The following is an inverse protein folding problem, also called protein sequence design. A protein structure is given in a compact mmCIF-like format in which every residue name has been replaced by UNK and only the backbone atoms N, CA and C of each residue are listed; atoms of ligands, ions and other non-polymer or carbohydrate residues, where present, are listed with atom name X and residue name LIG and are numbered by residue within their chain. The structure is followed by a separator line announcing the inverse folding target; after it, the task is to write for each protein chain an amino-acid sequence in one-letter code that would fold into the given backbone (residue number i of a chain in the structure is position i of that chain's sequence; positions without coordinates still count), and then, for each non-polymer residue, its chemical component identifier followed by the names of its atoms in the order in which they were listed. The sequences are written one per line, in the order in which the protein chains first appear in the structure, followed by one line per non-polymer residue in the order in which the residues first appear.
data_IF_457222102558
#
_entry.id   IF_457222102558
#
_cell.length_a   1.000
_cell.length_b   1.000
_cell.length_c   1.000
_cell.angle_alpha   90.00
_cell.angle_beta   90.00
_cell.angle_gamma   90.00
#
_symmetry.space_group_name_H-M   'P 1'
#
loop_
_entity.id
_entity.type
_entity.pdbx_description
1 polymer ?
#
# COMPACT_ATOMS: atom_id res chain seq x y z
N UNK A 1 12.70 -9.37 15.92
CA UNK A 1 12.53 -8.21 14.72
C UNK A 1 13.23 -7.95 13.73
N UNK A 2 13.11 -8.16 12.10
CA UNK A 2 14.02 -7.97 11.28
C UNK A 2 13.10 -7.30 10.05
N UNK A 3 13.98 -6.72 9.61
CA UNK A 3 13.43 -5.57 8.69
C UNK A 3 14.86 -5.55 7.43
N UNK A 4 14.08 -5.64 6.74
CA UNK A 4 14.71 -5.73 4.93
C UNK A 4 14.60 -4.21 4.35
N UNK A 5 15.50 -3.56 4.24
CA UNK A 5 16.04 -2.20 3.55
C UNK A 5 15.76 -2.85 2.22
N UNK A 6 14.54 -2.47 0.84
CA UNK A 6 14.75 -2.25 -0.28
C UNK A 6 14.49 -1.41 -0.91
N UNK A 7 15.13 -1.51 -2.47
CA UNK A 7 14.71 -0.68 -3.14
C UNK A 7 13.70 -0.96 -3.88
N UNK A 8 12.31 -0.96 -4.07
CA UNK A 8 11.23 -0.95 -4.58
C UNK A 8 11.30 0.31 -5.76
N UNK A 9 11.25 -0.56 -7.06
CA UNK A 9 11.48 0.18 -8.05
C UNK A 9 9.57 0.20 -9.02
N UNK A 10 9.08 -1.19 -8.62
CA UNK A 10 7.31 -0.87 -8.62
C UNK A 10 6.72 -1.63 -7.52
N UNK A 11 5.50 -1.25 -7.62
CA UNK A 11 4.47 -1.74 -6.32
C UNK A 11 2.87 -1.60 -7.40
N UNK A 12 2.47 -2.85 -7.58
CA UNK A 12 1.55 -3.28 -8.28
C UNK A 12 0.52 -3.19 -6.90
N UNK A 13 -1.12 -2.78 -7.19
CA UNK A 13 -1.70 -2.57 -6.27
C UNK A 13 -3.30 -3.51 -6.79
N UNK A 14 -3.49 -4.42 -6.05
CA UNK A 14 -4.56 -4.62 -6.36
C UNK A 14 -5.72 -5.13 -5.45
N UNK A 15 -7.25 -4.95 -5.56
CA UNK A 15 -8.00 -5.33 -4.61
C UNK A 15 -8.09 -6.65 -4.06
N UNK A 16 -9.08 -7.06 -2.96
CA UNK A 16 -9.30 -8.35 -2.00
C UNK A 16 -9.25 -9.71 -3.46
N UNK A 17 -9.91 -9.12 -4.63
CA UNK A 17 -10.43 -10.21 -5.63
C UNK A 17 -9.81 -10.34 -6.67
N UNK A 18 -8.47 -9.73 -6.76
CA UNK A 18 -6.85 -9.56 -7.57
C UNK A 18 -7.46 -8.69 -8.82
N UNK A 19 -8.70 -7.69 -9.01
CA UNK A 19 -7.92 -6.62 -9.70
C UNK A 19 -7.65 -5.61 -9.48
N UNK A 20 -6.61 -5.24 -10.63
CA UNK A 20 -5.68 -4.61 -10.71
C UNK A 20 -6.12 -2.80 -10.85
N UNK A 21 -5.67 -2.13 -9.86
CA UNK A 21 -6.11 -0.89 -8.87
C UNK A 21 -4.94 0.22 -9.84
N UNK A 22 -4.16 -0.11 -9.31
CA UNK A 22 -2.69 1.04 -9.63
C UNK A 22 -1.03 0.41 -9.96
N UNK A 23 -0.24 1.08 -10.84
CA UNK A 23 1.03 1.08 -10.73
C UNK A 23 1.53 2.03 -10.03
N UNK A 24 2.31 1.66 -9.01
CA UNK A 24 2.97 2.66 -8.59
C UNK A 24 4.79 2.73 -8.48
N UNK A 25 5.14 3.27 -10.08
CA UNK A 25 6.33 3.45 -10.43
C UNK A 25 6.92 4.86 -9.67
N UNK A 26 8.22 4.53 -9.12
CA UNK A 26 8.93 5.50 -8.93
C UNK A 26 8.68 5.27 -7.08
N UNK A 27 8.61 4.21 -6.67
CA UNK A 27 9.22 3.84 -5.28
C UNK A 27 10.66 3.95 -4.81
N UNK A 28 10.85 4.62 -4.52
CA UNK A 28 12.31 4.95 -4.09
C UNK A 28 12.99 3.89 -2.75
N UNK A 29 11.87 4.00 -1.78
CA UNK A 29 12.46 3.42 -0.33
C UNK A 29 11.07 2.54 -0.07
N UNK A 30 11.40 1.20 0.09
CA UNK A 30 10.94 0.06 0.80
C UNK A 30 11.07 -0.35 2.09
N UNK A 31 10.93 -0.57 3.03
CA UNK A 31 10.84 -1.03 3.93
C UNK A 31 10.02 -2.40 4.25
N UNK A 32 10.47 -4.03 4.61
CA UNK A 32 9.56 -4.76 4.73
C UNK A 32 10.06 -4.99 5.66
N UNK A 33 9.02 -5.31 7.36
CA UNK A 33 9.32 -5.36 8.66
C UNK A 33 8.79 -6.57 9.28
N UNK A 34 9.30 -7.48 9.40
CA UNK A 34 8.83 -8.19 10.04
C UNK A 34 8.84 -8.73 11.64
N UNK A 35 8.03 -9.27 12.22
CA UNK A 35 7.97 -9.62 13.87
C UNK A 35 7.19 -10.67 14.25
N UNK A 36 7.23 -11.13 15.48
CA UNK A 36 6.86 -11.99 16.00
C UNK A 36 4.75 -11.61 16.33
N UNK A 37 4.95 -9.95 16.14
CA UNK A 37 3.79 -9.63 16.67
C UNK A 37 3.08 -9.33 15.67
N UNK A 38 3.87 -8.39 14.64
CA UNK A 38 3.05 -7.95 13.26
C UNK A 38 4.09 -7.56 11.74
N UNK A 39 3.62 -7.79 10.86
CA UNK A 39 3.98 -7.70 9.78
C UNK A 39 3.78 -6.46 8.52
N UNK A 40 4.65 -5.09 8.19
CA UNK A 40 4.15 -4.22 7.66
C UNK A 40 5.09 -4.31 5.90
N UNK A 41 4.40 -3.44 5.31
CA UNK A 41 5.09 -3.22 4.40
C UNK A 41 5.03 -1.09 4.57
N UNK A 42 6.14 -0.77 4.59
CA UNK A 42 5.85 0.70 4.27
C UNK A 42 6.61 1.29 2.87
N UNK A 43 6.17 1.93 2.43
CA UNK A 43 7.10 2.31 0.78
C UNK A 43 6.64 3.77 0.76
N UNK A 44 7.82 4.53 0.01
CA UNK A 44 7.74 6.08 -0.16
C UNK A 44 7.55 6.11 -1.22
N UNK A 45 5.85 7.16 -1.70
CA UNK A 45 5.77 7.28 -3.37
C UNK A 45 6.07 8.81 -3.23
N UNK A 46 6.68 9.18 -4.37
CA UNK A 46 6.92 10.58 -4.95
C UNK A 46 5.54 11.07 -5.68
N UNK A 47 5.05 10.65 -6.26
CA UNK A 47 3.52 10.73 -7.22
C UNK A 47 2.53 10.40 -6.11
N UNK A 48 1.72 11.69 -6.96
CA UNK A 48 0.14 11.67 -6.26
C UNK A 48 -0.59 11.02 -7.43
N UNK A 49 -1.03 9.48 -6.59
CA UNK A 49 -1.75 8.65 -7.25
C UNK A 49 -3.21 8.67 -7.04
N UNK A 50 -4.28 9.33 -7.95
CA UNK A 50 -5.51 9.37 -8.02
C UNK A 50 -6.57 8.17 -7.50
N UNK A 51 -6.14 7.08 -8.47
CA UNK A 51 -6.76 5.33 -8.56
C UNK A 51 -6.43 5.18 -7.18
N UNK A 52 -5.54 5.28 -6.16
CA UNK A 52 -5.38 4.75 -5.16
C UNK A 52 -6.41 5.71 -4.26
N UNK A 53 -6.66 6.89 -4.04
CA UNK A 53 -7.06 7.71 -3.09
C UNK A 53 -8.82 7.14 -4.03
N UNK A 54 -8.82 6.89 -5.32
CA UNK A 54 -10.04 6.18 -5.31
C UNK A 54 -10.82 5.12 -4.91
N UNK A 55 -9.69 3.95 -4.78
CA UNK A 55 -9.51 2.76 -4.42
C UNK A 55 -9.88 2.93 -2.91
N UNK A 56 -9.56 3.82 -1.97
CA UNK A 56 -9.44 3.98 -0.43
C UNK A 56 -10.76 4.83 -0.27
N UNK A 57 -10.74 5.74 -1.10
CA UNK A 57 -12.50 6.23 -0.71
C UNK A 57 -13.76 5.48 -1.82
N UNK A 58 -14.49 6.23 -0.68
CA UNK A 58 -16.19 5.99 -1.75
C UNK A 58 -16.09 7.19 -2.87
N UNK A 59 -16.36 6.67 -3.93
CA UNK A 59 -16.64 7.50 -5.28
C UNK A 59 -18.12 7.98 -5.22
N UNK A 60 -18.20 9.00 -4.80
CA UNK A 60 -19.85 9.35 -4.91
C UNK A 60 -20.33 9.21 -6.42
N UNK A 61 -21.83 8.68 -6.47
CA UNK A 61 -22.36 8.56 -7.56
C UNK A 61 -23.16 9.71 -7.78
N UNK A 62 -22.88 10.48 -9.25
CA UNK A 62 -23.31 11.79 -9.50
C UNK A 62 -24.73 11.87 -9.75
N UNK A 63 -25.39 10.90 -9.56
CA UNK A 63 -26.59 10.60 -10.06
C UNK A 63 -27.90 11.51 -9.17
N UNK A 64 -27.35 12.05 -7.88
CA UNK A 64 -27.83 11.69 -6.92
C UNK A 64 -27.38 13.36 -5.92
N UNK A 65 -27.27 14.22 -7.27
CA UNK A 65 -26.21 15.37 -6.59
C UNK A 65 -27.41 16.56 -6.14
N UNK A 66 -27.13 17.23 -4.91
CA UNK A 66 -28.07 18.38 -4.60
C UNK A 66 -27.74 19.68 -5.19
N UNK A 67 -28.51 20.69 -5.03
CA UNK A 67 -27.97 22.14 -6.26
C UNK A 67 -26.80 22.51 -5.66
N UNK A 68 -26.79 22.34 -4.46
CA UNK A 68 -25.39 23.24 -3.94
C UNK A 68 -23.98 22.23 -4.52
N UNK A 69 -24.65 20.84 -4.70
CA UNK A 69 -23.62 19.89 -5.26
C UNK A 69 -22.98 20.16 -6.43
N UNK A 70 -24.00 20.47 -7.48
CA UNK A 70 -23.71 20.47 -9.00
C UNK A 70 -23.43 21.82 -9.05
N UNK A 71 -23.35 23.02 -8.07
CA UNK A 71 -22.59 24.23 -8.36
C UNK A 71 -21.15 24.26 -7.67
N UNK A 72 -21.10 23.90 -6.74
CA UNK A 72 -19.70 23.44 -6.78
C UNK A 72 -18.69 22.81 -7.57
N UNK A 73 -19.11 22.13 -8.11
CA UNK A 73 -18.39 21.40 -9.26
C UNK A 73 -19.23 20.39 -10.39
N UNK A 74 -19.52 21.17 -11.62
CA UNK A 74 -20.29 20.05 -12.61
C UNK A 74 -19.31 19.10 -13.47
N UNK A 75 -18.27 19.18 -13.09
CA UNK A 75 -17.47 18.10 -13.66
C UNK A 75 -16.52 16.98 -12.77
N UNK A 76 -16.45 17.21 -11.55
CA UNK A 76 -15.66 16.96 -10.93
C UNK A 76 -15.42 15.21 -10.03
N UNK A 77 -15.27 14.24 -9.99
CA UNK A 77 -15.57 13.30 -9.27
C UNK A 77 -15.02 13.32 -7.33
N UNK A 78 -16.59 13.34 -6.72
CA UNK A 78 -16.11 13.73 -5.56
C UNK A 78 -15.65 12.36 -4.69
N UNK A 79 -14.85 12.12 -3.74
CA UNK A 79 -14.22 11.22 -2.65
C UNK A 79 -14.62 11.70 -1.94
N UNK A 80 -15.12 10.50 -1.11
CA UNK A 80 -15.61 10.59 0.35
C UNK A 80 -14.97 9.98 1.39
N UNK A 81 -14.79 10.11 2.01
CA UNK A 81 -13.68 9.53 3.12
C UNK A 81 -14.52 9.05 4.40
N UNK A 82 -14.85 8.21 5.13
CA UNK A 82 -15.75 8.35 5.94
C UNK A 82 -14.33 7.47 7.16
N UNK A 83 -15.23 8.00 8.20
CA UNK A 83 -14.22 8.22 9.64
C UNK A 83 -14.24 6.18 9.57
N UNK A 84 -12.76 5.88 9.52
CA UNK A 84 -12.50 4.59 9.98
C UNK A 84 -13.01 4.10 11.48
N UNK A 85 -13.56 4.08 11.76
CA UNK A 85 -13.99 3.26 12.80
C UNK A 85 -13.75 1.75 12.94
N UNK A 86 -12.87 1.39 12.58
CA UNK A 86 -12.14 0.10 12.96
C UNK A 86 -12.69 -0.87 12.80
N UNK A 87 -12.84 -1.96 11.75
CA UNK A 87 -13.21 -3.10 11.65
C UNK A 87 -14.29 -3.84 10.39
N UNK A 88 -15.47 -2.73 9.81
CA UNK A 88 -16.26 -3.33 9.43
C UNK A 88 -16.44 -2.71 7.59
N UNK A 89 -15.57 -1.94 6.97
CA UNK A 89 -15.06 -1.44 6.04
C UNK A 89 -14.15 -1.34 5.33
N UNK A 90 -13.02 -2.26 6.60
CA UNK A 90 -11.56 -2.15 5.64
C UNK A 90 -11.28 -2.65 4.16
N UNK A 91 -10.88 -1.61 3.85
CA UNK A 91 -10.06 -2.65 2.03
C UNK A 91 -9.11 -3.13 2.06
N UNK A 92 -9.29 -4.39 1.88
CA UNK A 92 -8.04 -5.34 1.68
C UNK A 92 -7.43 -4.89 -0.06
N UNK A 93 -5.97 -5.10 0.06
CA UNK A 93 -5.18 -5.05 -1.11
C UNK A 93 -4.59 -6.77 -0.91
N UNK A 94 -3.75 -6.71 -2.39
CA UNK A 94 -3.23 -7.11 -2.41
C UNK A 94 -1.76 -6.91 -3.29
N UNK A 95 -0.76 -6.82 -2.88
CA UNK A 95 0.37 -5.96 -3.24
C UNK A 95 1.61 -7.19 -4.07
N UNK A 96 2.15 -6.48 -5.05
CA UNK A 96 3.26 -7.21 -5.51
C UNK A 96 4.50 -5.63 -5.61
N UNK A 97 5.36 -6.33 -5.54
CA UNK A 97 6.38 -5.42 -5.27
C UNK A 97 7.81 -5.70 -5.98
N UNK A 98 8.48 -5.07 -7.68
CA UNK A 98 9.56 -5.88 -7.67
C UNK A 98 10.76 -4.97 -6.98
N UNK A 99 11.85 -4.81 -7.57
CA UNK A 99 13.12 -4.46 -7.02
C UNK A 99 14.61 -4.90 -7.13
N UNK A 100 15.13 -3.98 -6.43
CA UNK A 100 16.69 -4.47 -6.36
C UNK A 100 17.01 -4.69 -4.65
N UNK A 101 17.76 -5.49 -4.30
CA UNK A 101 18.40 -5.72 -3.34
C UNK A 101 20.28 -5.30 -3.38
N UNK A 102 20.77 -4.44 -2.22
CA UNK A 102 21.88 -4.14 -2.29
C UNK A 102 22.93 -4.65 -1.23
N UNK A 103 23.77 -4.81 -1.73
CA UNK A 103 24.96 -5.83 -0.66
C UNK A 103 25.67 -4.27 -0.25
N UNK A 104 26.63 -5.20 0.85
CA UNK A 104 27.25 -3.67 1.73
C UNK A 104 28.37 -3.18 0.82
N UNK A 105 28.08 -3.27 -0.37
CA UNK A 105 29.60 -2.06 -0.92
C UNK A 105 28.35 -1.60 -2.08
N UNK A 106 27.24 -1.24 -1.87
CA UNK A 106 26.60 -0.78 -2.34
C UNK A 106 26.18 -1.41 -4.20
N UNK A 107 26.10 -2.18 -4.70
CA UNK A 107 25.88 -3.22 -5.44
C UNK A 107 24.86 -4.33 -5.72
N UNK A 108 24.02 -3.93 -6.93
CA UNK A 108 23.11 -4.63 -6.66
C UNK A 108 23.63 -6.11 -6.69
N UNK A 109 23.06 -6.84 -5.74
CA UNK A 109 23.11 -8.62 -5.67
C UNK A 109 21.98 -8.96 -6.13
N UNK A 110 20.67 -8.83 -5.93
CA UNK A 110 19.54 -9.46 -6.82
C UNK A 110 18.67 -8.84 -6.98
N UNK A 111 17.70 -9.12 -8.36
CA UNK A 111 16.56 -8.57 -8.31
C UNK A 111 15.27 -9.43 -6.92
N UNK A 112 14.49 -8.63 -7.13
CA UNK A 112 13.63 -9.35 -6.19
C UNK A 112 12.04 -8.95 -6.45
N UNK A 113 11.24 -10.14 -5.81
CA UNK A 113 9.79 -9.55 -6.04
C UNK A 113 8.88 -9.93 -4.61
N UNK A 114 8.61 -9.24 -3.79
CA UNK A 114 7.37 -9.59 -2.88
C UNK A 114 6.01 -9.48 -2.90
N UNK A 115 5.59 -10.33 -2.60
CA UNK A 115 4.21 -10.94 -2.70
C UNK A 115 3.24 -10.66 -1.40
N UNK A 116 2.32 -9.90 -1.42
CA UNK A 116 1.45 -10.04 -0.05
C UNK A 116 0.07 -9.82 -0.41
N UNK A 117 -0.08 -11.25 0.17
CA UNK A 117 -1.80 -11.73 -0.76
C UNK A 117 -2.86 -11.00 0.34
N UNK A 118 -2.55 -10.73 1.61
CA UNK A 118 -3.42 -9.68 2.18
C UNK A 118 -2.92 -8.51 2.78
N UNK A 119 -3.40 -7.61 2.93
CA UNK A 119 -2.96 -6.12 3.21
C UNK A 119 -3.61 -5.13 3.63
N UNK A 120 -3.75 -4.72 4.64
CA UNK A 120 -4.89 -3.22 4.21
C UNK A 120 -3.49 -2.28 4.75
N UNK A 121 -4.33 -0.76 4.01
CA UNK A 121 -3.58 0.59 4.17
C UNK A 121 -3.85 1.08 5.63
N UNK A 122 -2.95 1.28 6.00
CA UNK A 122 -2.79 2.10 7.46
C UNK A 122 -3.41 3.81 7.52
N UNK A 123 -4.18 3.55 8.63
CA UNK A 123 -4.66 5.12 8.27
C UNK A 123 -3.59 5.94 9.33
N UNK A 124 -3.69 6.98 9.18
CA UNK A 124 -3.08 8.46 9.34
C UNK A 124 -2.99 8.15 11.40
N UNK A 125 -3.43 7.48 11.85
CA UNK A 125 -4.02 7.66 13.45
C UNK A 125 -3.46 6.42 14.15
N UNK A 126 -3.19 5.14 13.30
CA UNK A 126 -2.89 4.19 13.73
C UNK A 126 -1.23 4.17 13.36
N UNK A 127 -0.22 4.98 13.41
CA UNK A 127 1.01 5.12 12.77
C UNK A 127 1.49 5.56 14.25
N UNK A 128 1.09 6.10 15.55
CA UNK A 128 1.30 6.27 16.92
C UNK A 128 1.72 5.21 17.61
N UNK A 129 1.46 4.13 17.17
CA UNK A 129 1.47 2.74 17.47
C UNK A 129 2.24 1.41 17.58
N UNK A 130 3.45 1.70 15.92
CA UNK A 130 3.90 0.87 15.56
C UNK A 130 5.15 1.20 15.65
N UNK A 131 6.08 0.59 15.90
CA UNK A 131 7.67 0.52 16.04
C UNK A 131 8.26 0.79 15.00
N UNK A 132 8.14 1.37 13.80
CA UNK A 132 8.34 1.77 12.56
C UNK A 132 8.11 3.29 12.86
N UNK A 133 9.70 4.05 12.45
CA UNK A 133 10.20 5.31 12.31
C UNK A 133 8.78 6.09 10.55
N UNK A 134 7.21 6.08 10.92
CA UNK A 134 6.59 5.73 9.46
C UNK A 134 6.57 7.17 9.29
N UNK A 135 7.37 8.58 9.98
CA UNK A 135 7.53 10.13 9.68
C UNK A 135 8.44 10.06 8.01
N UNK A 136 9.05 8.86 7.63
CA UNK A 136 10.23 8.65 6.33
C UNK A 136 8.98 8.08 5.07
N UNK A 137 7.62 7.60 5.24
CA UNK A 137 6.63 6.47 4.22
C UNK A 137 5.62 7.32 4.15
N UNK A 138 4.93 7.10 2.55
CA UNK A 138 4.10 7.73 2.44
C UNK A 138 2.94 6.87 2.98
N UNK A 139 2.85 5.75 2.16
CA UNK A 139 1.67 4.65 2.37
C UNK A 139 2.83 3.49 3.20
N UNK A 140 1.67 2.79 4.61
CA UNK A 140 1.88 1.55 5.33
C UNK A 140 1.01 0.45 4.98
N UNK A 141 1.14 -0.38 4.14
CA UNK A 141 0.31 -1.59 4.75
C UNK A 141 0.51 -2.33 5.78
N UNK A 142 -0.49 -2.86 6.55
CA UNK A 142 -0.19 -3.78 7.67
C UNK A 142 -0.50 -5.00 6.89
N UNK A 143 0.45 -5.88 7.13
CA UNK A 143 0.17 -7.50 6.55
C UNK A 143 -0.31 -8.13 7.30
N UNK A 144 -1.72 -9.36 6.55
CA UNK A 144 -1.94 -9.98 7.22
C UNK A 144 -1.86 -11.57 7.39
N UNK A 145 -1.71 -12.41 7.63
CA UNK A 145 -1.51 -13.86 7.42
C UNK A 145 -2.72 -13.98 6.40
N UNK A 146 -2.20 -14.67 5.58
CA UNK A 146 -3.51 -15.66 4.44
C UNK A 146 -3.83 -16.85 4.50
N UNK A 147 -4.57 -17.67 3.89
CA UNK A 147 -5.30 -18.50 4.03
C UNK A 147 -4.23 -20.12 4.23
N UNK A 148 -3.19 -19.73 3.52
CA UNK A 148 -1.82 -20.96 3.76
C UNK A 148 -1.33 -20.04 5.19
N UNK A 149 -1.26 -19.51 5.71
CA UNK A 149 -0.72 -19.36 7.21
C UNK A 149 0.53 -18.43 6.86
N UNK A 150 1.02 -17.47 5.36
CA UNK A 150 2.18 -17.21 5.18
C UNK A 150 1.44 -15.50 5.27
N UNK A 151 2.19 -14.42 5.60
CA UNK A 151 2.29 -12.85 5.97
C UNK A 151 2.88 -12.25 4.53
N UNK A 152 3.93 -12.94 4.12
CA UNK A 152 4.24 -12.65 2.69
C UNK A 152 5.48 -13.84 1.63
N UNK A 153 5.51 -13.01 0.65
CA UNK A 153 6.32 -14.38 -0.09
C UNK A 153 7.69 -13.05 -0.62
N UNK A 154 8.64 -13.85 -0.48
CA UNK A 154 9.95 -13.06 -0.71
C UNK A 154 10.60 -14.12 -2.22
N UNK A 155 10.39 -13.71 -3.38
CA UNK A 155 11.33 -14.70 -4.50
C UNK A 155 12.87 -13.53 -4.87
N UNK A 156 13.95 -13.99 -5.15
CA UNK A 156 15.00 -13.54 -5.44
C UNK A 156 15.29 -14.45 -6.34
N UNK A 157 15.40 -13.14 -7.10
CA UNK A 157 16.19 -13.59 -8.96
C UNK A 157 17.37 -13.73 -9.46
N UNK A 158 18.05 -15.06 -9.35
CA UNK A 158 18.99 -14.52 -10.00
C UNK A 158 19.36 -14.47 -11.30
N UNK A 159 20.57 -13.78 -11.57
CA UNK A 159 20.41 -13.38 -12.66
C UNK A 159 21.77 -13.89 -13.92
#
# INVERSE_FOLDING_TARGET
MKNFLMNVMDLKVFDEKGKFITKLDTATKGELVHSDQASYFAINISDFNIDMIKAIGEVENTESLSDFEKELAPKSTKIKFKPLYRNENEKKFKLVAEGELYNSSGDVSHDFKVIINESVLMSGLEFEFSNVDISEYTHVFAIRVDDNGNSFELELIEK
#
